data_IF_625709028496
#
_entry.id   IF_625709028496
#
_cell.length_a   1.000
_cell.length_b   1.000
_cell.length_c   1.000
_cell.angle_alpha   90.00
_cell.angle_beta   90.00
_cell.angle_gamma   90.00
#
_symmetry.space_group_name_H-M   'P 1'
#
loop_
_entity.id
_entity.type
_entity.pdbx_description
1 polymer ?
#
# COMPACT_ATOMS: atom_id res chain seq x y z
N UNK A 1 -14.30 8.81 -15.97
CA UNK A 1 -13.38 7.83 -15.70
C UNK A 1 -12.51 7.78 -14.56
N UNK A 2 -12.81 8.64 -13.81
CA UNK A 2 -12.28 8.74 -12.11
C UNK A 2 -13.21 7.28 -11.85
N UNK A 3 -14.10 6.80 -11.74
CA UNK A 3 -14.76 5.60 -11.30
C UNK A 3 -14.30 4.26 -11.85
N UNK A 4 -13.69 4.32 -12.95
CA UNK A 4 -12.93 2.93 -13.75
C UNK A 4 -11.66 2.69 -13.07
N UNK A 5 -10.67 3.82 -12.71
CA UNK A 5 -9.59 3.83 -11.95
C UNK A 5 -9.74 3.13 -10.56
N UNK A 6 -10.75 3.52 -9.88
CA UNK A 6 -10.51 3.31 -8.45
C UNK A 6 -11.60 1.71 -8.90
N UNK A 7 -12.22 1.38 -9.49
CA UNK A 7 -12.74 0.10 -9.65
C UNK A 7 -12.04 -0.76 -10.12
N UNK A 8 -11.07 -0.62 -10.95
CA UNK A 8 -9.85 -1.56 -11.95
C UNK A 8 -9.26 -1.81 -10.38
N UNK A 9 -8.76 -1.15 -9.37
CA UNK A 9 -7.73 -1.17 -8.59
C UNK A 9 -8.64 -1.80 -7.49
N UNK A 10 -10.03 -1.57 -7.07
CA UNK A 10 -10.56 -2.43 -6.21
C UNK A 10 -10.16 -4.00 -7.01
N UNK A 11 -10.64 -4.18 -7.80
CA UNK A 11 -10.46 -5.54 -8.72
C UNK A 11 -9.51 -6.35 -8.22
N UNK A 12 -8.00 -5.56 -8.43
CA UNK A 12 -7.07 -6.16 -8.37
C UNK A 12 -6.19 -6.03 -6.98
N UNK A 13 -6.93 -5.98 -6.33
CA UNK A 13 -6.73 -5.58 -4.44
C UNK A 13 -7.52 -6.45 -4.01
N UNK A 14 -8.44 -7.11 -4.79
CA UNK A 14 -9.31 -8.38 -4.48
C UNK A 14 -8.45 -9.54 -3.97
N UNK A 15 -8.84 -10.51 -3.08
CA UNK A 15 -8.52 -11.54 -2.07
C UNK A 15 -6.39 -11.47 -2.42
N UNK A 16 -6.01 -10.50 -2.25
CA UNK A 16 -4.57 -10.01 -1.86
C UNK A 16 -4.23 -9.78 0.00
N UNK A 17 -3.14 -10.60 -0.48
CA UNK A 17 -3.02 -10.38 1.06
C UNK A 17 -1.19 -10.19 1.49
N UNK A 18 -1.23 -9.09 2.53
CA UNK A 18 0.28 -8.91 2.53
C UNK A 18 0.73 -9.66 4.04
N UNK A 19 1.74 -10.26 3.29
CA UNK A 19 2.20 -11.61 4.41
C UNK A 19 4.08 -10.62 4.95
N UNK A 20 3.13 -11.48 6.49
CA UNK A 20 4.68 -11.08 7.84
C UNK A 20 4.24 -11.88 8.45
N UNK A 21 4.33 -11.96 10.01
CA UNK A 21 3.95 -12.98 11.02
C UNK A 21 2.69 -13.45 11.51
N UNK A 22 2.20 -12.55 10.20
CA UNK A 22 0.48 -12.87 9.71
C UNK A 22 -0.01 -12.06 8.24
N UNK A 23 -0.94 -12.67 8.22
CA UNK A 23 -1.68 -12.48 6.70
C UNK A 23 -2.69 -11.10 6.81
N UNK A 24 -2.43 -9.68 6.26
CA UNK A 24 -3.67 -8.85 6.29
C UNK A 24 -3.95 -8.45 4.82
N UNK A 25 -4.83 -7.94 4.80
CA UNK A 25 -5.72 -7.74 3.35
C UNK A 25 -4.91 -6.24 3.50
N UNK A 26 -5.31 -5.96 1.73
CA UNK A 26 -5.31 -4.54 1.46
C UNK A 26 -6.49 -3.41 1.23
N UNK A 27 -6.50 -3.23 2.33
CA UNK A 27 -8.05 -1.69 1.77
C UNK A 27 -7.52 -0.41 1.07
N UNK A 28 -8.97 -0.08 0.27
CA UNK A 28 -8.52 1.17 -0.48
C UNK A 28 -9.24 2.04 0.24
N UNK A 29 -8.73 3.34 0.33
CA UNK A 29 -9.16 4.16 0.90
C UNK A 29 -9.46 5.68 0.10
N UNK A 30 -10.26 6.58 -0.21
CA UNK A 30 -9.98 7.78 -1.40
C UNK A 30 -10.28 8.99 0.01
N UNK A 31 -8.47 9.66 0.37
CA UNK A 31 -8.64 10.65 0.68
C UNK A 31 -9.25 12.19 0.10
N UNK A 32 -9.42 12.14 -0.70
CA UNK A 32 -9.43 13.11 -1.32
C UNK A 32 -9.38 14.07 -1.85
N UNK A 33 -9.32 15.25 -2.34
CA UNK A 33 -8.25 16.62 -2.74
C UNK A 33 -7.48 16.82 -1.05
N UNK A 34 -5.96 16.15 -1.01
CA UNK A 34 -5.41 16.42 -0.14
C UNK A 34 -3.65 17.06 -0.69
N UNK A 35 -3.69 17.90 -0.18
CA UNK A 35 -2.06 18.70 -0.86
C UNK A 35 -0.80 17.64 0.00
N UNK A 36 -0.21 17.43 -0.65
CA UNK A 36 1.02 16.51 -1.07
C UNK A 36 1.94 16.66 0.42
N UNK A 37 1.84 18.19 0.97
CA UNK A 37 2.40 18.33 2.28
C UNK A 37 1.35 18.42 3.46
N UNK A 38 0.50 17.87 3.26
CA UNK A 38 -0.59 17.80 4.04
C UNK A 38 -0.46 15.93 4.45
N UNK A 39 -0.47 15.45 3.43
CA UNK A 39 -0.36 13.66 3.05
C UNK A 39 0.22 12.93 4.63
N UNK A 40 1.30 13.58 5.21
CA UNK A 40 2.05 12.96 6.35
C UNK A 40 1.04 12.98 7.70
N UNK A 41 0.71 14.35 7.85
CA UNK A 41 0.00 14.86 8.98
C UNK A 41 -1.34 13.68 9.07
N UNK A 42 -1.94 13.52 7.70
CA UNK A 42 -3.65 12.77 7.64
C UNK A 42 -2.97 11.43 8.14
N UNK A 43 -1.70 10.92 7.37
CA UNK A 43 -1.55 9.24 7.73
C UNK A 43 -1.67 9.25 9.15
N UNK A 44 -0.96 10.18 10.12
CA UNK A 44 -0.05 10.02 11.00
C UNK A 44 -1.84 9.97 11.75
N UNK A 45 -2.97 10.93 11.51
CA UNK A 45 -4.05 11.26 12.34
C UNK A 45 -4.73 9.63 12.30
N UNK A 46 -4.38 9.74 10.98
CA UNK A 46 -5.39 8.27 10.47
C UNK A 46 -5.26 6.89 11.16
N UNK A 47 -3.60 6.95 11.82
CA UNK A 47 -3.23 5.35 12.21
C UNK A 47 -2.83 5.89 14.23
N UNK A 48 -3.92 7.09 14.58
CA UNK A 48 -3.47 7.90 15.91
C UNK A 48 -3.49 6.43 16.51
N UNK A 49 -3.90 5.37 16.74
CA UNK A 49 -3.19 3.99 17.40
C UNK A 49 -1.73 3.45 17.84
N UNK A 50 -1.24 4.26 16.63
CA UNK A 50 0.02 3.55 16.28
C UNK A 50 0.95 4.87 16.79
N UNK A 51 1.50 4.79 17.84
CA UNK A 51 2.47 5.52 18.06
C UNK A 51 3.85 5.31 18.07
N UNK A 52 3.89 5.72 16.26
CA UNK A 52 5.24 5.45 16.13
C UNK A 52 5.81 6.58 15.37
N UNK A 53 6.87 6.20 14.21
CA UNK A 53 7.51 7.36 13.54
C UNK A 53 7.21 7.34 12.03
N UNK A 54 6.47 7.80 11.46
CA UNK A 54 6.32 7.71 9.74
C UNK A 54 7.66 7.66 9.03
N UNK A 55 7.70 6.60 8.88
CA UNK A 55 9.60 5.79 7.39
C UNK A 55 8.63 5.99 6.41
N UNK A 56 9.30 6.49 5.13
CA UNK A 56 8.96 6.35 3.81
C UNK A 56 9.99 5.61 3.07
N UNK A 57 9.66 4.57 2.40
CA UNK A 57 10.16 3.46 1.75
C UNK A 57 10.40 3.81 0.30
N UNK A 58 11.45 2.97 -0.33
CA UNK A 58 11.24 3.92 -1.98
C UNK A 58 10.28 2.55 -2.40
N UNK A 59 9.56 2.71 -3.37
CA UNK A 59 8.50 1.75 -4.09
C UNK A 59 9.16 0.70 -4.33
N UNK A 60 9.86 0.88 -5.23
CA UNK A 60 10.14 -0.01 -5.74
C UNK A 60 10.96 -1.08 -5.37
N UNK A 61 12.07 -1.10 -4.28
CA UNK A 61 12.50 -1.36 -3.43
C UNK A 61 11.92 -2.44 -2.99
N UNK A 62 10.42 -1.74 -1.82
CA UNK A 62 8.99 -2.21 -1.29
C UNK A 62 8.65 -3.40 -2.10
N UNK A 63 7.90 -3.48 -3.39
CA UNK A 63 7.35 -4.09 -4.26
C UNK A 63 8.70 -5.45 -4.62
N UNK A 64 9.44 -5.17 -5.16
CA UNK A 64 10.46 -5.64 -5.30
C UNK A 64 11.09 -7.21 -3.80
N UNK A 65 10.91 -6.06 -3.01
CA UNK A 65 11.07 -6.91 -1.93
C UNK A 65 10.12 -8.39 -1.81
N UNK A 66 8.86 -7.68 -1.49
CA UNK A 66 7.58 -8.59 -1.74
C UNK A 66 7.59 -9.78 -2.63
N UNK A 67 8.24 -9.84 -3.98
CA UNK A 67 8.12 -10.58 -4.85
C UNK A 67 9.60 -11.91 -4.52
N UNK A 68 10.82 -11.21 -3.86
CA UNK A 68 11.90 -12.13 -3.42
C UNK A 68 11.62 -12.84 -2.21
N UNK A 69 10.42 -12.09 -1.44
CA UNK A 69 10.16 -13.01 0.06
C UNK A 69 9.04 -14.06 -0.59
N UNK A 70 8.50 -14.31 -1.66
CA UNK A 70 8.15 -15.73 -2.01
C UNK A 70 8.61 -16.47 -2.38
N UNK A 71 8.03 -17.81 -1.66
CA UNK A 71 9.24 -18.91 -1.86
C UNK A 71 8.68 -19.87 -2.92
N UNK A 72 9.55 -20.16 -4.15
CA UNK A 72 9.22 -20.02 -5.13
C UNK A 72 9.04 -21.78 -5.18
N UNK A 73 8.69 -22.50 -4.56
CA UNK A 73 8.31 -24.08 -4.33
C UNK A 73 6.62 -23.68 -3.75
N UNK A 74 6.12 -22.50 -2.88
CA UNK A 74 4.68 -22.27 -2.76
C UNK A 74 4.08 -21.36 -3.61
N UNK A 75 3.06 -22.24 -4.36
CA UNK A 75 2.19 -21.53 -5.53
C UNK A 75 1.49 -20.63 -5.11
N UNK A 76 0.87 -20.64 -3.98
CA UNK A 76 0.01 -19.26 -3.38
C UNK A 76 1.27 -18.13 -2.63
N UNK A 77 1.92 -18.12 -2.21
CA UNK A 77 3.15 -17.17 -2.04
C UNK A 77 3.57 -16.69 -3.65
N UNK A 78 3.87 -17.01 -4.65
CA UNK A 78 4.30 -16.61 -5.40
C UNK A 78 3.28 -15.87 -6.93
N UNK A 79 1.80 -16.39 -6.76
CA UNK A 79 0.52 -15.70 -6.97
C UNK A 79 0.13 -14.15 -6.18
N UNK A 80 0.50 -14.62 -5.34
CA UNK A 80 0.33 -13.48 -4.86
C UNK A 80 1.05 -12.44 -4.53
N UNK A 81 2.60 -12.63 -5.08
CA UNK A 81 3.58 -11.81 -5.54
C UNK A 81 3.33 -10.93 -7.01
N UNK A 82 2.48 -11.45 -7.60
CA UNK A 82 2.37 -11.69 -9.06
C UNK A 82 1.38 -10.46 -9.14
N UNK A 83 0.51 -10.72 -7.85
CA UNK A 83 -0.64 -9.66 -7.88
C UNK A 83 0.05 -8.31 -7.42
N UNK A 84 0.41 -8.18 -6.17
CA UNK A 84 1.70 -6.92 -6.15
C UNK A 84 2.28 -6.65 -7.28
N UNK A 85 2.84 -7.37 -7.61
CA UNK A 85 3.55 -6.64 -9.19
C UNK A 85 2.60 -6.10 -10.43
N UNK A 86 1.78 -6.43 -10.22
CA UNK A 86 0.65 -6.17 -11.65
C UNK A 86 -0.12 -4.85 -10.63
N UNK A 87 -0.15 -4.50 -9.73
CA UNK A 87 -1.01 -3.72 -8.92
C UNK A 87 0.17 -2.67 -9.18
N UNK A 88 1.08 -2.63 -8.47
CA UNK A 88 2.11 -1.49 -9.03
C UNK A 88 2.67 -1.10 -10.08
N UNK A 89 2.52 -1.76 -10.90
CA UNK A 89 2.23 -1.51 -12.89
C UNK A 89 0.96 -0.80 -12.40
N UNK A 90 -0.04 -0.98 -12.76
CA UNK A 90 -1.05 -0.62 -12.59
C UNK A 90 -1.25 0.82 -11.80
N UNK A 91 -0.24 0.65 -10.55
CA UNK A 91 -0.08 2.10 -10.24
C UNK A 91 0.41 3.08 -10.63
N UNK A 92 1.36 2.89 -11.30
CA UNK A 92 2.90 3.90 -12.19
C UNK A 92 2.32 4.25 -13.40
N UNK A 93 1.09 3.36 -14.09
CA UNK A 93 0.12 3.71 -15.12
C UNK A 93 -1.03 4.57 -14.97
N UNK A 94 -1.68 5.02 -14.08
CA UNK A 94 -2.71 5.33 -13.74
C UNK A 94 -2.80 6.42 -12.33
N UNK A 95 -1.30 6.86 -11.56
CA UNK A 95 -1.48 7.64 -10.62
C UNK A 95 0.30 8.46 -10.91
N UNK A 96 0.23 9.56 -10.14
CA UNK A 96 1.48 10.02 -10.07
C UNK A 96 1.54 10.24 -8.35
N UNK A 97 2.43 10.39 -8.15
CA UNK A 97 3.79 10.29 -6.89
C UNK A 97 3.04 9.36 -5.66
N UNK A 98 3.15 8.42 -6.29
CA UNK A 98 3.63 6.79 -5.31
C UNK A 98 4.39 6.85 -4.38
N UNK A 99 3.90 6.58 -2.87
CA UNK A 99 4.82 6.78 -2.07
C UNK A 99 4.51 5.48 -0.82
N UNK A 100 5.35 4.91 -0.51
CA UNK A 100 4.86 3.40 0.26
C UNK A 100 5.44 4.37 2.00
N UNK A 101 5.09 4.12 2.83
CA UNK A 101 5.41 4.59 4.14
C UNK A 101 4.64 3.69 5.29
N UNK A 102 5.48 3.21 6.21
CA UNK A 102 5.48 2.72 7.40
C UNK A 102 5.54 3.16 8.99
N UNK A 103 4.94 2.67 9.69
CA UNK A 103 4.22 3.65 11.04
C UNK A 103 5.20 2.10 12.14
N UNK A 104 6.35 3.03 12.05
CA UNK A 104 7.66 2.52 12.99
C UNK A 104 7.47 2.53 14.69
N UNK A 105 7.14 1.63 15.67
CA UNK A 105 7.46 1.83 16.58
C UNK A 105 6.11 0.50 17.88
N UNK A 106 6.00 -0.31 17.32
CA UNK A 106 4.81 -0.95 17.86
C UNK A 106 5.02 -2.67 17.23
N UNK A 107 4.14 -3.47 17.52
CA UNK A 107 4.46 -4.94 17.14
C UNK A 107 3.66 -5.12 15.64
N UNK A 108 2.07 -4.28 16.03
CA UNK A 108 1.38 -3.36 14.65
C UNK A 108 2.09 -2.44 13.83
N UNK A 109 2.66 -2.89 12.45
CA UNK A 109 3.30 -1.72 11.87
C UNK A 109 2.41 -1.52 10.80
N UNK A 110 1.32 -0.28 10.83
CA UNK A 110 0.61 -0.06 9.30
C UNK A 110 1.76 0.15 8.19
N UNK A 111 1.59 -0.13 7.11
CA UNK A 111 2.04 -0.13 5.95
C UNK A 111 0.93 0.42 4.75
N UNK A 112 1.20 1.79 4.61
CA UNK A 112 0.70 2.53 3.49
C UNK A 112 0.94 3.11 2.02
N UNK A 113 0.23 2.26 1.24
CA UNK A 113 1.25 3.05 -0.15
C UNK A 113 -0.21 4.06 -0.61
N UNK A 114 0.05 5.35 -0.97
CA UNK A 114 -0.39 6.20 -1.75
C UNK A 114 0.03 6.97 -2.61
N UNK A 115 -1.32 7.20 -3.50
CA UNK A 115 -1.07 7.29 -4.82
C UNK A 115 -1.92 8.97 -5.22
N UNK A 116 -1.47 9.41 -5.90
CA UNK A 116 -2.63 10.66 -6.62
C UNK A 116 -2.81 9.97 -8.26
N UNK A 117 -4.40 10.51 -7.41
CA UNK A 117 -5.14 10.47 -9.46
C UNK A 117 -4.78 11.88 -10.02
N UNK A 118 -5.44 11.85 -11.56
CA UNK A 118 -5.11 13.18 -12.91
C UNK A 118 -5.69 14.12 -11.72
N UNK A 119 -6.86 14.51 -11.24
CA UNK A 119 -7.20 15.53 -10.74
C UNK A 119 -6.88 15.66 -8.89
N UNK A 120 -6.29 15.56 -8.57
CA UNK A 120 -5.44 15.48 -7.20
C UNK A 120 -6.11 15.08 -6.24
N UNK A 121 -6.76 14.09 -6.33
CA UNK A 121 -7.46 13.10 -5.16
C UNK A 121 -5.90 12.70 -4.87
N UNK A 122 -5.92 11.94 -3.46
CA UNK A 122 -5.08 11.03 -2.70
C UNK A 122 -6.09 9.91 -2.52
N UNK A 123 -5.65 8.39 -2.90
CA UNK A 123 -5.85 7.11 -2.53
C UNK A 123 -4.99 6.36 -1.73
N UNK A 124 -5.33 6.26 -0.92
CA UNK A 124 -4.26 5.06 -0.29
C UNK A 124 -4.48 3.65 -0.12
N UNK A 125 -3.37 2.41 0.08
CA UNK A 125 -4.12 1.39 -0.21
C UNK A 125 -3.00 0.73 1.36
N UNK A 126 -3.98 0.46 2.28
CA UNK A 126 -3.48 0.28 3.96
C UNK A 126 -3.61 -1.53 3.66
N UNK A 127 -2.45 -1.49 4.71
CA UNK A 127 -2.30 -2.79 5.39
C UNK A 127 -1.55 -2.87 6.58
N UNK A 128 -1.19 -4.17 7.11
CA UNK A 128 0.31 -3.63 8.27
C UNK A 128 0.68 -5.23 8.35
N UNK A 129 1.81 -5.22 8.99
CA UNK A 129 2.81 -5.96 9.37
C UNK A 129 2.66 -6.42 10.88
N UNK A 130 2.87 -7.44 10.95
CA UNK A 130 2.96 -7.82 12.72
C UNK A 130 4.25 -8.33 12.76
N UNK A 131 5.54 -7.66 13.61
CA UNK A 131 6.69 -7.91 13.82
C UNK A 131 6.96 -7.76 15.06
N UNK A 132 7.74 -8.76 16.05
CA UNK A 132 8.38 -9.18 16.88
C UNK A 132 9.77 -8.71 17.12
#
# INVERSE_FOLDING_TARGET
MENQILSGLSEKTKDLLFFSESEAPLLIENLGQLPKDQLDKKLIELNSENPGTLKTLDPDEFFAYLVKRADPGDHYMVDNANKFTAIYAYLKANFSDIAVKRIEGGVHVPIIITAYQPDGSCISLSTYAIET
#
